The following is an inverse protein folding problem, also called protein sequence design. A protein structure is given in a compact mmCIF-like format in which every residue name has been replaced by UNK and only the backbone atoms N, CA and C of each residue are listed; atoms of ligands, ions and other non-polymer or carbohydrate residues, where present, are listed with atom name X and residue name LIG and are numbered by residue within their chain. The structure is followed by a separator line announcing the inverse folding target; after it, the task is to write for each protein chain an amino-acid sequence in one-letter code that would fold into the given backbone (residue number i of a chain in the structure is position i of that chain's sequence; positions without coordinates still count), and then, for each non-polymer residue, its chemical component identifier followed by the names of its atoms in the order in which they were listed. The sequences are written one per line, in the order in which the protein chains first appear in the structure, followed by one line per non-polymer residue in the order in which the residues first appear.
data_IF_097850849496
#
_entry.id   IF_097850849496
#
_cell.length_a   1.000
_cell.length_b   1.000
_cell.length_c   1.000
_cell.angle_alpha   90.00
_cell.angle_beta   90.00
_cell.angle_gamma   90.00
#
_symmetry.space_group_name_H-M   'P 1'
#
loop_
_entity.id
_entity.type
_entity.pdbx_description
1 polymer ?
#
# COMPACT_ATOMS: atom_id res chain seq x y z
N UNK A 1 -4.04 18.47 0.87
CA UNK A 1 -3.26 17.45 -0.37
C UNK A 1 -2.65 16.42 0.21
N UNK A 2 -3.39 14.93 -0.25
CA UNK A 2 -2.67 13.87 0.40
C UNK A 2 -1.12 13.74 0.26
N UNK A 3 -0.34 13.59 1.42
CA UNK A 3 0.85 13.23 1.40
C UNK A 3 1.40 11.99 1.45
N UNK A 4 0.86 11.40 2.72
CA UNK A 4 0.87 9.75 3.07
C UNK A 4 -0.14 9.00 2.57
N UNK A 5 0.03 7.78 2.09
CA UNK A 5 -0.88 6.82 1.47
C UNK A 5 -0.61 5.47 2.35
N UNK A 6 -1.69 5.13 2.88
CA UNK A 6 -2.14 3.24 3.22
C UNK A 6 -2.35 2.57 2.19
N UNK A 7 -1.52 1.47 2.44
CA UNK A 7 -2.03 0.20 1.59
C UNK A 7 -2.03 -1.34 2.13
N UNK A 8 -2.93 -1.30 2.63
CA UNK A 8 -3.44 -2.88 3.24
C UNK A 8 -3.43 -3.99 2.57
N UNK A 9 -2.69 -5.03 2.09
CA UNK A 9 -2.39 -6.14 1.80
C UNK A 9 -0.92 -5.58 0.90
N UNK A 10 0.39 -6.69 0.80
CA UNK A 10 1.43 -6.30 -0.32
C UNK A 10 1.62 -7.67 -0.32
N UNK A 11 0.18 -8.20 -1.34
CA UNK A 11 0.17 -9.15 -2.59
C UNK A 11 0.39 -8.13 -3.67
N UNK A 12 0.44 -8.99 -4.71
CA UNK A 12 0.22 -8.47 -6.20
C UNK A 12 0.05 -6.76 -6.49
N UNK A 13 -1.80 -6.67 -5.84
CA UNK A 13 -1.98 -5.30 -6.37
C UNK A 13 -1.72 -4.72 -5.13
N UNK A 14 -1.58 -4.51 -4.14
CA UNK A 14 -0.77 -3.81 -3.07
C UNK A 14 0.31 -3.55 -3.20
N UNK A 15 1.40 -4.19 -3.58
CA UNK A 15 2.57 -3.97 -4.04
C UNK A 15 2.89 -3.00 -5.38
N UNK A 16 1.65 -3.06 -6.08
CA UNK A 16 1.55 -2.49 -7.41
C UNK A 16 1.05 -1.21 -6.83
N UNK A 17 -0.03 -1.03 -6.08
CA UNK A 17 -0.49 0.12 -6.07
C UNK A 17 0.81 1.07 -5.08
N UNK A 18 1.39 0.59 -3.94
CA UNK A 18 2.87 1.07 -3.09
C UNK A 18 3.60 1.67 -4.38
N UNK A 19 4.33 0.84 -5.06
CA UNK A 19 5.14 0.83 -6.09
C UNK A 19 5.07 2.36 -6.67
N UNK A 20 3.20 2.34 -7.42
CA UNK A 20 2.87 3.72 -8.45
C UNK A 20 2.62 4.64 -7.11
N UNK A 21 2.31 5.04 -5.79
CA UNK A 21 2.30 5.67 -5.26
C UNK A 21 3.59 6.47 -5.12
N UNK A 22 5.09 5.58 -4.56
CA UNK A 22 6.09 5.54 -4.47
C UNK A 22 6.91 6.55 -5.61
N UNK A 23 6.65 5.98 -6.76
CA UNK A 23 7.04 7.04 -7.92
C UNK A 23 6.62 7.86 -8.37
N UNK A 24 5.17 8.52 -7.49
CA UNK A 24 4.54 9.95 -7.44
C UNK A 24 5.18 10.52 -6.98
N UNK A 25 5.71 10.08 -5.92
CA UNK A 25 6.43 11.01 -4.56
C UNK A 25 5.55 10.85 -3.49
N UNK A 26 4.20 9.87 -2.85
CA UNK A 26 3.48 9.96 -1.85
C UNK A 26 4.74 9.41 -0.93
N UNK A 27 4.64 9.38 0.46
CA UNK A 27 5.20 8.12 1.36
C UNK A 27 4.40 7.56 1.89
N UNK A 28 4.52 6.35 1.33
CA UNK A 28 3.62 4.86 1.61
C UNK A 28 4.40 4.02 2.77
N UNK A 29 3.11 3.63 3.24
CA UNK A 29 3.41 2.79 4.16
C UNK A 29 2.50 1.53 3.77
N UNK A 30 2.88 0.54 3.43
CA UNK A 30 2.25 -0.47 3.59
C UNK A 30 2.24 -1.72 4.56
N UNK A 31 1.10 -2.21 4.77
CA UNK A 31 0.51 -3.29 5.50
C UNK A 31 0.57 -4.51 5.45
N UNK A 32 1.21 -5.31 6.17
CA UNK A 32 0.91 -7.36 5.74
C UNK A 32 0.74 -7.98 7.19
N UNK A 33 -0.13 -9.02 6.81
CA UNK A 33 0.46 -9.86 8.24
C UNK A 33 1.30 -10.72 8.35
N UNK A 34 1.89 -11.00 7.40
CA UNK A 34 2.60 -11.64 7.39
C UNK A 34 4.64 -10.80 6.59
N UNK A 35 5.45 -11.23 7.38
CA UNK A 35 6.92 -10.45 7.31
C UNK A 35 7.54 -11.13 5.69
N UNK A 36 7.45 -12.27 5.76
CA UNK A 36 7.42 -13.29 4.30
C UNK A 36 7.09 -12.66 2.87
N UNK A 37 5.48 -12.24 3.35
CA UNK A 37 4.53 -11.64 2.02
C UNK A 37 5.59 -10.20 2.02
N UNK A 38 5.72 -9.22 3.03
CA UNK A 38 6.14 -7.82 2.92
C UNK A 38 7.54 -7.96 2.28
N UNK A 39 8.38 -9.11 2.55
CA UNK A 39 10.02 -9.03 2.16
C UNK A 39 9.43 -9.60 0.04
N UNK A 40 8.39 -10.36 0.24
CA UNK A 40 8.24 -11.02 -1.65
C UNK A 40 7.83 -9.49 -2.10
N UNK A 41 6.99 -8.71 -1.39
CA UNK A 41 6.74 -7.69 -2.18
C UNK A 41 7.69 -6.38 -2.11
N UNK A 42 8.58 -5.89 -1.25
CA UNK A 42 9.96 -5.35 -1.36
C UNK A 42 10.41 -5.73 -2.48
N UNK A 43 10.95 -7.15 -2.86
CA UNK A 43 11.82 -7.33 -4.08
C UNK A 43 11.37 -7.50 -4.97
N UNK A 44 10.27 -7.43 -5.11
CA UNK A 44 9.28 -7.42 -6.66
C UNK A 44 9.29 -6.05 -7.01
N UNK A 45 9.01 -5.05 -6.22
CA UNK A 45 9.19 -3.35 -6.62
C UNK A 45 10.76 -3.03 -6.99
N UNK A 46 11.47 -3.73 -5.73
CA UNK A 46 12.66 -3.54 -6.16
C UNK A 46 13.39 -4.13 -7.68
N UNK A 47 13.07 -5.40 -8.29
CA UNK A 47 13.28 -5.87 -9.61
C UNK A 47 12.50 -5.33 -10.41
N UNK A 48 11.44 -4.38 -10.43
CA UNK A 48 11.00 -3.77 -11.37
C UNK A 48 11.26 -2.48 -11.50
N UNK A 49 12.17 -1.99 -10.67
CA UNK A 49 12.62 -0.55 -10.83
C UNK A 49 14.02 -0.69 -10.99
N UNK A 50 14.39 -1.59 -10.76
CA UNK A 50 15.82 -1.89 -11.39
C UNK A 50 15.76 -2.24 -12.76
N UNK A 51 14.60 -2.82 -13.54
CA UNK A 51 14.38 -3.21 -14.81
C UNK A 51 13.91 -1.97 -15.58
N UNK A 52 13.82 -1.45 -14.40
CA UNK A 52 13.23 0.39 -15.10
C UNK A 52 14.07 1.30 -15.37
N UNK A 53 15.13 1.33 -14.57
CA UNK A 53 16.50 1.72 -14.37
C UNK A 53 17.33 1.46 -15.33
N UNK A 54 17.51 0.17 -15.79
CA UNK A 54 18.81 -0.84 -16.68
C UNK A 54 18.02 -0.56 -17.90
N UNK A 55 16.45 -0.09 -18.55
CA UNK A 55 15.84 0.19 -19.47
C UNK A 55 15.81 2.17 -19.77
N UNK A 56 16.80 2.70 -18.96
CA UNK A 56 16.95 3.89 -19.01
C UNK A 56 15.52 4.65 -18.70
N UNK A 57 14.35 4.07 -18.34
CA UNK A 57 12.72 5.15 -18.35
C UNK A 57 12.91 5.96 -16.79
N UNK A 58 14.14 5.26 -15.99
CA UNK A 58 13.76 6.01 -15.08
C UNK A 58 15.67 5.97 -14.59
N UNK A 59 15.90 7.77 -13.92
CA UNK A 59 17.43 7.32 -12.94
C UNK A 59 17.18 6.28 -12.35
N UNK A 60 19.09 6.06 -11.72
CA UNK A 60 19.37 5.53 -10.40
C UNK A 60 18.58 6.25 -9.10
N UNK A 61 18.69 7.45 -9.31
CA UNK A 61 18.15 8.48 -8.44
C UNK A 61 16.60 8.43 -8.15
N UNK A 62 15.85 8.41 -9.47
CA UNK A 62 14.41 8.26 -9.16
C UNK A 62 14.17 7.09 -8.56
N UNK A 63 15.26 6.15 -8.83
CA UNK A 63 14.54 4.25 -8.52
C UNK A 63 14.97 4.46 -6.71
N UNK A 64 15.87 4.77 -6.04
CA UNK A 64 16.15 5.37 -4.63
C UNK A 64 15.36 5.81 -4.38
N UNK A 65 14.74 7.43 -4.92
CA UNK A 65 14.00 8.45 -4.13
C UNK A 65 12.46 7.29 -3.86
N UNK A 66 11.91 6.43 -5.01
CA UNK A 66 10.80 5.51 -4.78
C UNK A 66 11.28 4.55 -3.81
N UNK A 67 11.94 3.89 -3.37
CA UNK A 67 12.40 3.08 -2.63
C UNK A 67 12.33 3.13 -0.99
N UNK A 68 12.91 4.91 -1.05
CA UNK A 68 13.04 5.53 0.48
C UNK A 68 11.55 5.82 0.91
N UNK A 69 10.70 6.09 0.34
CA UNK A 69 9.32 6.50 0.25
C UNK A 69 8.51 5.40 0.81
N UNK A 70 9.02 4.35 0.57
CA UNK A 70 7.94 2.73 1.58
C UNK A 70 8.58 2.64 2.51
N UNK A 71 7.59 2.78 3.58
CA UNK A 71 7.72 1.65 4.68
C UNK A 71 6.79 0.82 4.71
N UNK A 72 7.49 -1.06 4.86
CA UNK A 72 6.45 -1.74 4.92
C UNK A 72 6.58 -2.33 6.53
N UNK A 73 5.44 -2.69 7.00
CA UNK A 73 4.82 -3.40 8.05
C UNK A 73 4.30 -4.09 8.94
N UNK A 74 4.38 -5.03 9.43
CA UNK A 74 3.31 -6.00 10.07
C UNK A 74 2.36 -5.12 11.07
N UNK A 75 2.52 -3.99 11.42
CA UNK A 75 1.82 -3.15 13.01
C UNK A 75 0.46 -2.58 12.05
N UNK A 76 -0.97 -2.63 11.70
CA UNK A 76 -1.51 -2.18 11.60
C UNK A 76 -1.27 -0.43 11.75
N UNK A 77 -1.19 -0.44 13.16
CA UNK A 77 -1.16 0.92 13.73
C UNK A 77 -0.53 1.83 13.02
N UNK A 78 0.75 1.36 12.52
CA UNK A 78 1.36 2.49 11.69
C UNK A 78 0.59 3.60 10.39
N UNK A 79 -0.52 2.79 9.80
CA UNK A 79 -1.20 3.19 8.62
C UNK A 79 -2.04 4.74 9.47
N UNK A 80 -2.26 4.61 10.88
CA UNK A 80 -2.70 6.06 11.31
C UNK A 80 -2.11 7.29 11.01
N UNK A 81 -1.26 6.83 10.41
CA UNK A 81 -0.29 8.38 10.36
C UNK A 81 -0.70 8.43 8.39
N UNK A 82 -1.47 8.11 8.14
CA UNK A 82 -1.79 8.37 6.37
C UNK A 82 -3.10 9.09 5.96
N UNK A 83 -3.19 9.54 5.21
CA UNK A 83 -4.42 10.26 5.06
C UNK A 83 -5.79 9.70 3.71
N UNK A 84 -4.71 9.04 3.14
CA UNK A 84 -5.86 7.87 2.55
C UNK A 84 -5.13 6.37 2.49
N UNK A 85 -6.16 5.50 2.73
CA UNK A 85 -5.38 3.95 2.79
C UNK A 85 -6.06 3.17 2.21
N UNK A 86 -5.87 2.64 0.90
CA UNK A 86 -6.27 1.74 0.47
C UNK A 86 -6.21 0.30 0.56
N UNK A 87 -7.09 -0.86 0.44
CA UNK A 87 -7.43 -1.92 1.35
C UNK A 87 -7.32 -2.90 -0.43
N UNK A 88 -5.90 -3.32 -0.35
CA UNK A 88 -6.09 -4.68 -1.20
C UNK A 88 -5.93 -5.80 -1.03
N UNK A 89 -6.16 -6.56 0.36
CA UNK A 89 -6.31 -8.09 0.77
C UNK A 89 -7.11 -8.97 -0.09
N UNK A 90 -7.31 -9.99 0.11
CA UNK A 90 -7.59 -11.01 -0.87
C UNK A 90 -9.36 -10.63 -0.83
N UNK A 91 -9.89 -11.04 -1.63
CA UNK A 91 -11.15 -10.74 -1.80
C UNK A 91 -12.51 -11.78 -1.34
N UNK A 92 -12.64 -10.94 0.34
CA UNK A 92 -13.14 -12.12 0.95
C UNK A 92 -14.20 -11.01 1.98
N UNK A 93 -15.52 -10.79 1.52
CA UNK A 93 -15.90 -10.00 2.64
C UNK A 93 -15.63 -9.88 3.79
N UNK A 94 -15.88 -10.51 4.77
CA UNK A 94 -15.72 -11.11 5.94
C UNK A 94 -14.84 -10.53 6.11
N UNK A 95 -13.37 -10.61 5.77
CA UNK A 95 -11.76 -10.12 6.19
C UNK A 95 -12.09 -8.57 5.80
N UNK A 96 -12.33 -7.48 4.65
CA UNK A 96 -12.43 -7.19 4.45
C UNK A 96 -13.18 -5.68 5.21
N UNK A 97 -14.63 -5.80 5.57
CA UNK A 97 -15.17 -5.72 7.00
C UNK A 97 -14.42 -5.38 8.43
N UNK A 98 -13.60 -6.82 8.66
CA UNK A 98 -13.27 -6.68 9.98
C UNK A 98 -11.98 -5.66 9.40
N UNK A 99 -11.22 -5.04 8.45
CA UNK A 99 -10.13 -4.48 8.19
C UNK A 99 -11.19 -2.80 8.47
N UNK A 100 -12.02 -2.74 7.81
CA UNK A 100 -12.81 -1.06 7.77
C UNK A 100 -13.01 -1.16 9.44
N UNK A 101 -13.97 -1.98 9.56
CA UNK A 101 -13.98 -1.85 11.65
C UNK A 101 -12.98 -1.54 11.92
N UNK A 102 -11.83 -2.16 11.81
CA UNK A 102 -10.63 -1.88 12.32
C UNK A 102 -9.69 -0.45 12.44
N UNK A 103 -10.01 0.10 11.13
CA UNK A 103 -9.65 1.00 10.31
C UNK A 103 -10.31 2.60 11.09
N UNK A 104 -11.88 2.22 10.85
CA UNK A 104 -12.97 3.12 12.09
C UNK A 104 -12.36 3.31 13.30
N UNK A 105 -11.62 2.33 13.84
CA UNK A 105 -11.79 2.41 15.47
C UNK A 105 -10.25 3.32 15.89
N UNK A 106 -9.46 3.22 14.69
CA UNK A 106 -7.75 3.62 15.06
C UNK A 106 -7.46 5.20 14.23
N UNK A 107 -8.57 5.16 13.27
CA UNK A 107 -8.10 6.54 12.08
C UNK A 107 -8.98 7.57 12.63
N UNK A 108 -8.14 8.90 12.51
CA UNK A 108 -9.16 10.50 12.22
C UNK A 108 -10.20 10.15 11.60
N UNK A 109 -10.76 10.86 11.84
CA UNK A 109 -12.26 10.93 10.69
C UNK A 109 -11.94 11.71 9.27
N UNK A 110 -11.23 12.13 9.11
CA UNK A 110 -11.09 12.96 8.10
C UNK A 110 -10.62 11.89 7.25
N UNK A 111 -9.81 11.25 7.47
CA UNK A 111 -8.75 9.59 6.69
C UNK A 111 -10.13 9.22 5.74
N UNK A 112 -9.56 9.37 4.44
CA UNK A 112 -10.11 8.14 2.98
C UNK A 112 -9.75 7.04 3.33
N UNK A 113 -11.32 6.16 3.13
CA UNK A 113 -10.96 4.64 3.02
C UNK A 113 -11.20 4.12 1.65
N UNK A 114 -10.57 3.44 1.07
CA UNK A 114 -11.13 2.76 -0.56
C UNK A 114 -10.93 1.56 0.12
N UNK A 115 -11.29 1.02 -0.92
CA UNK A 115 -11.30 -0.51 -1.47
C UNK A 115 -10.73 -1.10 -3.22
N UNK A 116 -9.43 -1.84 -2.75
CA UNK A 116 -9.53 -2.48 -4.43
C UNK A 116 -10.39 -3.29 -4.94
N UNK A 117 -11.24 -3.91 -4.08
CA UNK A 117 -12.59 -4.98 -4.62
C UNK A 117 -12.77 -4.94 -6.03
N UNK A 118 -12.91 -5.93 -6.47
CA UNK A 118 -13.70 -5.64 -7.70
C UNK A 118 -15.15 -6.75 -8.04
N UNK A 119 -15.47 -7.27 -6.90
CA UNK A 119 -16.80 -8.34 -6.71
C UNK A 119 -17.76 -7.88 -5.61
N UNK A 120 -16.81 -7.19 -4.93
CA UNK A 120 -17.64 -6.82 -3.88
C UNK A 120 -18.52 -5.33 -3.14
N UNK A 121 -19.71 -5.45 -3.17
CA UNK A 121 -20.18 -3.81 -3.17
C UNK A 121 -19.34 -2.74 -2.29
N UNK A 122 -19.38 -1.92 -2.32
CA UNK A 122 -18.70 -0.94 -1.64
C UNK A 122 -19.73 -0.58 -0.36
N UNK A 123 -20.62 -0.20 -1.14
CA UNK A 123 -22.14 0.05 -0.05
C UNK A 123 -22.11 -0.73 1.08
N UNK A 124 -21.14 -2.35 0.76
CA UNK A 124 -21.66 -3.57 2.14
C UNK A 124 -20.73 -3.40 2.44
N UNK A 125 -19.20 -2.88 2.49
CA UNK A 125 -18.03 -3.27 3.04
C UNK A 125 -18.52 -1.80 4.46
#
# INVERSE_FOLDING_TARGET
MIKKIGVIGAGTMGSGIALVGAMQGFEVTMVDVSQEIIEKAIQKIEKYLTRSEEKAKISKEEKNKAISKIEATTSLEKITSCEFIIEAVSENKKIKKKIFQRLDSLCPKDVIFASNTSAISITEL
#
